data_IF_893103842028
#
_entry.id   IF_893103842028
#
_cell.length_a   1.000
_cell.length_b   1.000
_cell.length_c   1.000
_cell.angle_alpha   90.00
_cell.angle_beta   90.00
_cell.angle_gamma   90.00
#
_symmetry.space_group_name_H-M   'P 1'
#
loop_
_entity.id
_entity.type
_entity.pdbx_description
1 polymer ?
#
# COMPACT_ATOMS: atom_id res chain seq x y z
N UNK A 1 6.12 -22.71 -13.30
CA UNK A 1 5.73 -24.39 -13.80
C UNK A 1 6.81 -25.24 -13.10
N UNK A 2 6.96 -25.86 -12.60
CA UNK A 2 8.18 -26.99 -12.39
C UNK A 2 7.96 -27.83 -13.39
N UNK A 3 8.66 -28.13 -14.56
CA UNK A 3 9.40 -28.86 -15.33
C UNK A 3 10.39 -29.76 -14.53
N UNK A 4 10.16 -30.78 -13.74
CA UNK A 4 11.47 -31.68 -12.89
C UNK A 4 10.39 -32.93 -12.72
N UNK A 5 10.09 -33.74 -13.31
CA UNK A 5 9.32 -35.23 -13.55
C UNK A 5 10.81 -36.20 -13.04
N UNK A 6 11.38 -35.82 -12.75
CA UNK A 6 12.71 -37.01 -12.90
C UNK A 6 12.94 -37.29 -11.25
N UNK A 7 11.88 -37.26 -10.53
CA UNK A 7 11.79 -37.33 -8.80
C UNK A 7 11.22 -38.20 -8.73
N UNK A 8 10.13 -38.35 -9.20
CA UNK A 8 9.05 -39.47 -9.10
C UNK A 8 9.19 -40.80 -9.41
N UNK A 9 9.76 -41.29 -8.71
CA UNK A 9 9.76 -42.63 -9.47
C UNK A 9 8.63 -43.65 -8.81
N UNK A 10 7.72 -43.72 -9.68
CA UNK A 10 5.91 -44.55 -9.58
C UNK A 10 6.60 -46.12 -9.39
N UNK A 11 6.24 -46.67 -7.80
CA UNK A 11 6.75 -48.34 -7.54
C UNK A 11 4.93 -48.63 -7.51
N UNK A 12 4.25 -48.70 -8.65
CA UNK A 12 3.28 -49.62 -8.32
C UNK A 12 3.30 -51.09 -8.20
N UNK A 13 3.11 -51.57 -6.92
CA UNK A 13 2.66 -53.11 -6.28
C UNK A 13 1.09 -53.03 -6.62
N UNK A 14 1.17 -53.34 -7.75
CA UNK A 14 -0.41 -54.57 -7.71
C UNK A 14 -0.62 -54.80 -6.57
N UNK A 15 -2.02 -54.54 -5.63
CA UNK A 15 -2.75 -55.56 -5.11
C UNK A 15 -2.87 -55.83 -3.49
N UNK A 16 -3.15 -54.46 -2.96
CA UNK A 16 -3.70 -54.39 -1.55
C UNK A 16 -3.59 -52.34 -1.01
N UNK A 17 -4.59 -52.17 -0.69
CA UNK A 17 -5.47 -51.00 -0.44
C UNK A 17 -4.65 -50.34 0.54
N UNK A 18 -3.44 -49.59 0.46
CA UNK A 18 -2.48 -49.37 1.73
C UNK A 18 -2.42 -47.68 1.83
N UNK A 19 -2.83 -46.94 2.09
CA UNK A 19 -2.64 -45.02 2.14
C UNK A 19 -0.90 -45.38 1.71
N UNK A 20 -0.62 -45.00 0.63
CA UNK A 20 0.88 -44.96 0.19
C UNK A 20 1.25 -43.48 0.66
N UNK A 21 1.97 -43.16 1.76
CA UNK A 21 2.43 -42.02 2.41
C UNK A 21 3.39 -41.48 1.84
N UNK A 22 4.30 -40.56 1.40
CA UNK A 22 5.13 -40.05 0.69
C UNK A 22 5.83 -38.85 1.27
N UNK A 23 6.41 -39.14 2.13
CA UNK A 23 7.37 -37.78 2.36
C UNK A 23 7.53 -36.80 1.25
N UNK A 24 7.45 -35.38 1.07
CA UNK A 24 7.56 -34.08 0.75
C UNK A 24 9.14 -34.36 0.88
N UNK A 25 10.22 -34.08 0.01
CA UNK A 25 11.44 -33.67 0.63
C UNK A 25 11.38 -32.40 -0.32
N UNK A 26 10.92 -31.65 -1.05
CA UNK A 26 10.13 -30.11 -1.35
C UNK A 26 9.35 -29.64 -1.04
N UNK A 27 9.09 -28.66 -0.25
CA UNK A 27 7.69 -28.45 -0.45
C UNK A 27 7.01 -28.11 -2.25
N UNK A 28 5.82 -28.27 -2.16
CA UNK A 28 5.01 -27.58 -3.31
C UNK A 28 3.72 -26.63 -3.18
N UNK A 29 3.83 -25.91 -4.32
CA UNK A 29 2.94 -25.01 -4.44
C UNK A 29 1.50 -24.87 -3.86
N UNK A 30 1.09 -24.34 -2.90
CA UNK A 30 -0.09 -24.05 -2.12
C UNK A 30 -0.04 -25.15 -0.66
N UNK A 31 1.23 -25.58 -0.12
CA UNK A 31 1.47 -25.79 0.91
C UNK A 31 1.35 -24.32 1.65
N UNK A 32 0.79 -24.50 3.05
CA UNK A 32 0.81 -23.55 4.14
C UNK A 32 1.96 -22.68 4.54
N UNK A 33 3.68 -23.51 4.28
CA UNK A 33 4.74 -22.63 4.77
C UNK A 33 5.16 -22.73 3.46
N UNK A 34 4.64 -22.60 2.34
CA UNK A 34 5.56 -22.74 0.45
C UNK A 34 6.19 -21.31 0.58
N UNK A 35 5.16 -20.37 1.00
CA UNK A 35 5.47 -19.05 0.54
C UNK A 35 6.52 -18.14 1.68
N UNK A 36 6.20 -18.77 3.04
CA UNK A 36 7.70 -18.09 3.35
C UNK A 36 9.02 -19.04 3.34
N UNK A 37 9.00 -20.23 3.23
CA UNK A 37 10.34 -20.81 2.55
C UNK A 37 10.71 -20.37 1.50
N UNK A 38 10.21 -20.10 0.28
CA UNK A 38 10.57 -19.58 -0.84
C UNK A 38 10.94 -18.16 -0.67
N UNK A 39 10.37 -17.28 0.43
CA UNK A 39 10.54 -16.33 0.77
C UNK A 39 12.17 -15.65 1.28
N UNK A 40 12.36 -17.07 2.42
CA UNK A 40 13.40 -17.41 2.83
C UNK A 40 14.67 -17.95 1.90
N UNK A 41 14.17 -18.15 1.05
CA UNK A 41 15.73 -18.76 0.28
C UNK A 41 15.66 -18.12 -0.75
N UNK A 42 14.83 -17.16 -1.11
CA UNK A 42 15.68 -15.95 -2.39
C UNK A 42 16.08 -14.50 -1.36
N UNK A 43 15.46 -14.65 -0.18
CA UNK A 43 16.16 -13.65 1.09
C UNK A 43 18.07 -13.79 1.15
N UNK A 44 18.23 -15.01 1.44
CA UNK A 44 19.40 -15.60 1.66
C UNK A 44 20.51 -15.63 0.33
N UNK A 45 19.51 -15.94 -0.90
CA UNK A 45 20.63 -15.76 -1.69
C UNK A 45 20.89 -14.50 -2.37
N UNK A 46 19.83 -13.02 -2.08
CA UNK A 46 19.76 -12.07 -2.20
C UNK A 46 20.76 -11.34 -1.57
N UNK A 47 20.65 -11.44 -0.22
CA UNK A 47 21.72 -10.64 0.77
C UNK A 47 23.04 -11.56 1.36
N UNK A 48 22.83 -12.93 1.23
CA UNK A 48 24.37 -13.68 1.26
C UNK A 48 25.31 -13.54 -0.16
N UNK A 49 25.37 -14.40 -0.97
CA UNK A 49 25.61 -14.55 -2.30
C UNK A 49 25.28 -12.91 -3.19
N UNK A 50 24.57 -12.72 -3.65
CA UNK A 50 23.93 -11.01 -4.56
C UNK A 50 24.44 -9.82 -3.36
N UNK A 51 24.70 -9.76 -2.11
CA UNK A 51 25.02 -8.97 -0.99
C UNK A 51 23.96 -7.45 -1.66
N UNK A 52 22.89 -7.91 -1.67
CA UNK A 52 21.56 -6.93 -1.47
C UNK A 52 21.45 -6.78 0.28
N UNK A 53 20.95 -5.40 0.51
CA UNK A 53 20.57 -4.94 2.32
C UNK A 53 19.11 -5.05 1.91
N UNK A 54 18.29 -5.42 2.74
CA UNK A 54 16.87 -5.58 2.91
C UNK A 54 16.44 -4.29 3.94
N UNK A 55 15.52 -3.47 3.02
CA UNK A 55 15.22 -2.33 3.37
C UNK A 55 14.53 -2.17 5.33
N UNK A 56 14.46 -1.23 5.55
CA UNK A 56 14.68 -0.83 7.37
C UNK A 56 13.02 -1.40 7.14
N UNK A 57 12.75 -1.00 6.65
CA UNK A 57 10.65 -0.94 6.49
C UNK A 57 9.79 -2.60 6.64
N UNK A 58 10.01 -2.29 5.14
CA UNK A 58 9.63 -3.53 4.01
C UNK A 58 10.88 -4.60 4.19
N UNK A 59 10.93 -5.86 4.61
CA UNK A 59 11.68 -7.00 4.55
C UNK A 59 11.61 -7.28 2.79
N UNK A 60 10.86 -7.59 2.17
CA UNK A 60 10.77 -8.04 0.57
C UNK A 60 11.08 -6.76 -0.15
N UNK A 61 11.67 -5.81 0.20
CA UNK A 61 12.80 -4.94 -0.38
C UNK A 61 14.15 -4.87 -0.43
N UNK A 62 14.37 -4.83 -1.33
CA UNK A 62 16.63 -5.36 -1.16
C UNK A 62 17.08 -4.48 -2.04
N UNK A 63 18.14 -4.14 -1.51
CA UNK A 63 18.79 -2.48 -2.16
C UNK A 63 19.94 -2.79 -2.53
N UNK A 64 20.82 -2.80 -3.45
CA UNK A 64 22.24 -2.41 -3.65
C UNK A 64 22.76 -1.36 -4.01
N UNK A 65 23.62 -1.04 -3.40
CA UNK A 65 24.61 0.20 -3.79
C UNK A 65 26.01 -0.15 -4.15
N UNK A 66 26.59 0.63 -5.35
CA UNK A 66 28.22 -0.12 -5.35
C UNK A 66 28.93 0.78 -4.21
N UNK A 67 30.13 0.91 -4.69
CA UNK A 67 31.66 1.28 -4.12
C UNK A 67 31.53 2.55 -3.99
N UNK A 68 31.09 3.58 -4.91
CA UNK A 68 30.47 5.38 -5.48
C UNK A 68 29.58 5.23 -4.62
N UNK A 69 28.61 4.55 -3.93
CA UNK A 69 26.87 4.71 -3.35
C UNK A 69 26.17 4.98 -4.30
N UNK A 70 26.23 4.17 -5.44
CA UNK A 70 25.24 4.40 -6.94
C UNK A 70 24.45 3.42 -6.11
N UNK A 71 23.17 3.24 -6.69
CA UNK A 71 22.07 2.48 -6.53
C UNK A 71 22.30 1.95 -7.68
N UNK A 72 22.49 0.62 -7.63
CA UNK A 72 22.80 -0.69 -8.71
C UNK A 72 22.09 -1.85 -8.88
N UNK A 73 20.92 -2.01 -7.72
CA UNK A 73 19.68 -2.82 -7.89
C UNK A 73 18.61 -2.53 -6.59
N UNK A 74 17.83 -2.64 -7.02
CA UNK A 74 16.32 -2.50 -6.37
C UNK A 74 15.69 -3.72 -6.72
N UNK A 75 15.11 -4.55 -5.68
CA UNK A 75 14.42 -5.85 -6.10
C UNK A 75 13.18 -5.89 -5.22
N UNK A 76 11.70 -5.13 -5.03
CA UNK A 76 10.78 -5.75 -4.52
C UNK A 76 10.03 -6.91 -4.96
N UNK A 77 10.26 -7.71 -3.71
CA UNK A 77 10.01 -8.83 -3.90
C UNK A 77 8.28 -9.52 -3.99
N UNK A 78 7.31 -10.02 -4.45
CA UNK A 78 6.17 -10.70 -4.15
C UNK A 78 5.82 -11.86 -4.25
N UNK A 79 6.28 -12.52 -3.28
CA UNK A 79 6.01 -14.06 -3.56
C UNK A 79 7.28 -14.61 -4.63
N UNK A 80 6.32 -15.04 -5.79
CA UNK A 80 7.54 -15.69 -6.59
C UNK A 80 7.75 -14.03 -7.80
N UNK A 81 7.02 -13.42 -8.02
CA UNK A 81 6.73 -12.03 -8.77
C UNK A 81 7.96 -10.92 -7.92
N UNK A 82 8.71 -10.26 -9.28
CA UNK A 82 9.48 -9.22 -9.26
C UNK A 82 9.04 -7.79 -10.26
N UNK A 83 9.27 -6.88 -10.22
CA UNK A 83 9.39 -5.57 -10.68
C UNK A 83 10.98 -5.18 -10.30
N UNK A 84 11.67 -5.44 -11.17
CA UNK A 84 12.94 -4.78 -10.38
C UNK A 84 13.47 -3.57 -11.10
N UNK A 85 14.20 -2.85 -10.67
CA UNK A 85 15.42 -1.84 -11.44
C UNK A 85 16.60 -2.30 -11.09
N UNK A 86 17.38 -2.25 -12.14
CA UNK A 86 18.99 -3.16 -12.21
C UNK A 86 19.76 -2.64 -13.08
N UNK A 87 21.09 -2.05 -12.81
CA UNK A 87 22.23 -1.78 -13.77
C UNK A 87 21.77 -3.08 -14.54
N UNK A 88 22.85 -2.88 -16.28
CA UNK A 88 22.73 -4.02 -17.24
C UNK A 88 24.15 -5.55 -16.77
N UNK A 89 25.12 -4.65 -15.74
CA UNK A 89 25.98 -5.72 -15.19
C UNK A 89 25.55 -6.19 -14.24
N UNK A 90 24.47 -5.54 -13.34
CA UNK A 90 23.67 -6.40 -12.18
C UNK A 90 22.74 -7.70 -12.34
N UNK A 91 21.84 -7.14 -13.36
CA UNK A 91 21.10 -7.75 -14.00
C UNK A 91 21.53 -9.51 -14.85
N UNK A 92 22.75 -8.75 -14.93
CA UNK A 92 23.17 -10.56 -15.97
C UNK A 92 24.10 -10.80 -15.08
N UNK A 93 24.67 -10.19 -13.81
CA UNK A 93 24.71 -10.80 -12.44
C UNK A 93 24.29 -12.03 -12.10
N UNK A 94 22.97 -11.33 -11.71
CA UNK A 94 21.51 -11.85 -10.94
C UNK A 94 21.32 -13.42 -11.58
N UNK A 95 20.88 -13.02 -13.40
CA UNK A 95 20.64 -14.59 -13.97
C UNK A 95 21.89 -15.68 -13.80
N UNK A 96 23.61 -14.62 -13.90
CA UNK A 96 23.83 -16.25 -13.88
C UNK A 96 23.61 -16.55 -12.52
N UNK A 97 23.63 -16.15 -11.09
CA UNK A 97 23.97 -16.27 -10.02
C UNK A 97 22.37 -17.27 -9.48
N UNK A 98 21.25 -16.74 -10.47
CA UNK A 98 20.08 -17.92 -10.28
C UNK A 98 19.70 -18.80 -10.98
N UNK A 99 20.99 -19.08 -11.92
CA UNK A 99 21.19 -20.17 -13.03
C UNK A 99 21.93 -21.41 -12.05
N UNK A 100 23.03 -20.42 -11.40
CA UNK A 100 23.99 -21.44 -10.69
C UNK A 100 23.47 -22.46 -9.51
N UNK A 101 21.90 -21.33 -8.70
CA UNK A 101 21.28 -22.65 -7.52
C UNK A 101 19.91 -22.89 -8.09
N UNK A 102 19.90 -23.29 -9.69
CA UNK A 102 18.78 -23.96 -9.68
C UNK A 102 17.47 -23.20 -10.09
N UNK A 103 17.89 -22.08 -9.78
CA UNK A 103 16.30 -21.30 -9.83
C UNK A 103 15.68 -21.10 -10.86
N UNK A 104 14.51 -21.43 -11.54
CA UNK A 104 14.26 -20.73 -12.97
C UNK A 104 13.66 -19.60 -13.01
N UNK A 105 14.59 -18.42 -13.34
CA UNK A 105 13.66 -17.48 -13.60
C UNK A 105 12.59 -17.28 -15.03
N UNK A 106 12.28 -16.57 -15.07
CA UNK A 106 11.46 -16.45 -16.22
C UNK A 106 12.39 -14.81 -16.78
N UNK A 107 12.29 -14.96 -18.33
CA UNK A 107 13.34 -14.36 -18.93
C UNK A 107 13.32 -12.57 -18.21
N UNK A 108 14.54 -11.99 -17.08
CA UNK A 108 14.23 -10.41 -17.17
C UNK A 108 14.22 -9.90 -18.16
N UNK A 109 12.79 -8.97 -18.25
CA UNK A 109 12.73 -8.06 -19.59
C UNK A 109 12.89 -6.65 -19.32
N UNK A 110 13.56 -6.09 -20.02
CA UNK A 110 13.57 -4.69 -19.96
C UNK A 110 12.31 -4.34 -20.58
N UNK A 111 11.75 -3.47 -19.70
CA UNK A 111 10.46 -2.57 -19.94
C UNK A 111 11.04 -1.28 -20.40
N UNK A 112 10.32 -0.94 -21.54
CA UNK A 112 10.66 -0.04 -22.33
C UNK A 112 9.33 1.31 -22.29
N UNK A 113 9.74 2.46 -22.61
CA UNK A 113 8.36 3.53 -22.67
C UNK A 113 7.00 3.00 -23.96
N UNK A 114 6.21 2.24 -23.70
CA UNK A 114 5.45 2.36 -24.65
C UNK A 114 5.01 0.79 -24.05
N UNK A 115 5.67 -0.07 -23.61
CA UNK A 115 4.98 -1.50 -22.56
C UNK A 115 4.53 -0.99 -21.48
N UNK A 116 3.74 -2.73 -21.68
CA UNK A 116 2.67 -3.26 -20.12
C UNK A 116 2.84 -4.22 -19.23
N UNK A 117 3.09 -4.38 -18.36
CA UNK A 117 3.94 -5.25 -17.67
C UNK A 117 2.64 -5.29 -16.18
N UNK A 118 2.30 -6.97 -16.24
CA UNK A 118 1.36 -6.92 -14.75
C UNK A 118 2.53 -7.26 -13.73
N UNK A 119 2.25 -6.53 -12.57
CA UNK A 119 3.04 -6.93 -11.41
C UNK A 119 1.99 -6.89 -9.96
N UNK A 120 1.68 -7.61 -9.22
CA UNK A 120 1.00 -7.54 -8.27
C UNK A 120 -0.49 -7.62 -8.43
N UNK A 121 -0.97 -8.12 -9.43
CA UNK A 121 -2.57 -7.87 -10.04
C UNK A 121 -2.61 -6.41 -10.44
N UNK A 122 -1.68 -5.56 -10.63
CA UNK A 122 -1.91 -4.48 -11.46
C UNK A 122 -1.08 -4.17 -12.68
N UNK A 123 -1.63 -3.09 -13.63
CA UNK A 123 -1.07 -3.27 -15.17
C UNK A 123 -0.10 -1.96 -14.68
N UNK A 124 1.29 -2.02 -14.92
CA UNK A 124 2.05 -0.87 -15.32
C UNK A 124 2.36 -0.60 -16.43
N UNK A 125 1.68 0.54 -17.07
CA UNK A 125 2.20 1.01 -18.34
C UNK A 125 2.92 2.55 -18.60
N UNK A 126 4.36 1.91 -18.60
CA UNK A 126 5.58 3.12 -19.23
C UNK A 126 5.29 4.32 -20.19
N UNK A 127 5.21 5.15 -19.55
CA UNK A 127 4.99 6.37 -20.29
C UNK A 127 6.21 7.52 -20.44
N UNK A 128 6.55 8.31 -21.54
CA UNK A 128 7.93 9.43 -21.68
C UNK A 128 7.80 10.01 -20.32
N UNK A 129 6.41 10.51 -20.17
CA UNK A 129 6.25 11.29 -18.52
C UNK A 129 6.27 10.78 -17.48
N UNK A 130 6.15 8.87 -16.91
CA UNK A 130 6.15 8.60 -16.20
C UNK A 130 5.24 7.70 -16.26
N UNK A 131 4.79 6.49 -14.97
CA UNK A 131 4.03 5.51 -15.04
C UNK A 131 2.50 5.84 -14.68
N UNK A 132 1.93 4.55 -15.74
CA UNK A 132 0.44 4.80 -15.16
C UNK A 132 0.18 3.21 -15.12
N UNK A 133 -0.44 2.79 -13.73
CA UNK A 133 -1.00 2.45 -12.68
C UNK A 133 -2.43 1.74 -12.63
N UNK A 134 -3.33 0.84 -13.55
CA UNK A 134 -4.51 0.72 -13.38
C UNK A 134 -4.64 -0.93 -13.07
N UNK A 135 -6.03 -1.06 -12.92
CA UNK A 135 -6.71 -2.98 -12.51
C UNK A 135 -7.92 -2.93 -13.44
N UNK A 136 -7.81 -1.97 -14.71
CA UNK A 136 -9.47 -1.80 -15.63
C UNK A 136 -9.88 -3.58 -16.15
N UNK A 137 -8.70 -4.04 -16.84
CA UNK A 137 -9.37 -5.77 -16.99
C UNK A 137 -9.90 -6.20 -15.71
N UNK A 138 -9.33 -6.24 -14.32
CA UNK A 138 -10.01 -6.58 -13.65
C UNK A 138 -11.27 -6.21 -13.06
N UNK A 139 -11.61 -4.91 -13.28
CA UNK A 139 -12.81 -3.94 -13.21
C UNK A 139 -14.09 -4.43 -14.02
N UNK A 140 -13.49 -4.42 -15.55
CA UNK A 140 -14.05 -4.69 -16.34
C UNK A 140 -14.48 -6.25 -16.70
N UNK A 141 -13.79 -7.20 -15.92
CA UNK A 141 -13.86 -8.51 -16.01
C UNK A 141 -14.49 -9.20 -14.85
N UNK A 142 -14.02 -8.54 -14.36
CA UNK A 142 -14.40 -9.48 -12.77
C UNK A 142 -14.93 -9.23 -11.45
N UNK A 143 -15.04 -7.57 -11.46
CA UNK A 143 -16.08 -6.59 -11.03
C UNK A 143 -17.13 -7.08 -11.26
N UNK A 144 -18.43 -7.60 -11.07
CA UNK A 144 -20.02 -7.68 -11.67
C UNK A 144 -20.80 -7.77 -10.53
N UNK A 145 -21.93 -6.23 -11.03
CA UNK A 145 -23.17 -6.08 -10.21
C UNK A 145 -23.52 -7.74 -9.63
N UNK A 146 -24.25 -7.43 -8.39
CA UNK A 146 -24.84 -8.71 -7.68
C UNK A 146 -26.09 -9.07 -8.12
N UNK A 147 -26.76 -10.18 -8.06
CA UNK A 147 -27.97 -10.16 -8.40
C UNK A 147 -29.53 -9.32 -7.65
N UNK A 148 -30.01 -8.88 -9.00
CA UNK A 148 -31.09 -7.50 -8.23
C UNK A 148 -31.92 -8.01 -7.56
N UNK A 149 -32.45 -6.89 -5.81
CA UNK A 149 -33.24 -6.89 -5.67
C UNK A 149 -34.58 -6.85 -5.98
N UNK A 150 -35.46 -7.59 -5.30
CA UNK A 150 -37.05 -7.00 -5.64
C UNK A 150 -37.41 -5.63 -4.69
N UNK A 151 -37.83 -4.57 -5.69
CA UNK A 151 -38.30 -3.25 -5.44
C UNK A 151 -38.79 -3.00 -4.08
N UNK A 152 -40.15 -4.03 -4.20
CA UNK A 152 -40.45 -4.05 -2.92
C UNK A 152 -40.02 -4.45 -1.77
N UNK A 153 -38.91 -4.85 -1.58
CA UNK A 153 -38.36 -5.14 -0.43
C UNK A 153 -37.97 -3.64 0.49
N UNK A 154 -38.01 -3.74 1.86
CA UNK A 154 -37.87 -3.24 2.91
C UNK A 154 -36.16 -2.32 2.83
N UNK A 155 -35.89 -1.17 3.19
CA UNK A 155 -34.29 -1.20 3.32
C UNK A 155 -33.36 -1.17 4.15
N UNK A 156 -34.49 -1.77 5.13
CA UNK A 156 -33.95 -2.28 6.41
C UNK A 156 -34.37 -3.72 6.75
N UNK A 157 -34.66 -4.44 5.86
CA UNK A 157 -34.68 -5.99 6.18
C UNK A 157 -33.32 -6.56 5.79
N UNK A 158 -32.87 -7.41 6.56
CA UNK A 158 -31.61 -8.12 6.23
C UNK A 158 -31.68 -8.98 5.23
N UNK A 159 -30.73 -8.92 4.58
CA UNK A 159 -30.25 -10.20 3.14
C UNK A 159 -29.88 -10.95 3.85
N UNK A 160 -30.53 -12.20 3.13
CA UNK A 160 -30.57 -13.72 3.13
C UNK A 160 -28.89 -14.36 3.07
N UNK A 161 -28.59 -15.63 3.77
CA UNK A 161 -27.04 -16.00 3.83
C UNK A 161 -26.83 -16.13 2.29
N UNK A 162 -27.34 -16.16 1.02
CA UNK A 162 -27.08 -16.23 -0.27
C UNK A 162 -26.55 -14.32 -0.44
N UNK A 163 -27.83 -13.36 -0.13
CA UNK A 163 -27.08 -12.26 -0.59
C UNK A 163 -26.20 -11.56 0.33
N UNK A 164 -25.89 -12.26 1.58
CA UNK A 164 -24.78 -11.72 2.46
C UNK A 164 -23.46 -12.15 1.47
N UNK A 165 -23.43 -13.21 1.55
CA UNK A 165 -22.65 -14.00 0.60
C UNK A 165 -22.16 -13.46 -0.74
N UNK A 166 -23.07 -13.03 -1.41
CA UNK A 166 -22.53 -12.13 -2.60
C UNK A 166 -22.69 -10.43 -2.68
N UNK A 167 -22.62 -10.62 -1.32
CA UNK A 167 -22.25 -8.51 -0.60
C UNK A 167 -21.01 -9.02 -0.13
N UNK A 168 -20.42 -9.84 0.78
CA UNK A 168 -19.52 -10.03 0.66
C UNK A 168 -18.13 -10.29 0.16
N UNK A 169 -18.31 -10.83 -1.33
CA UNK A 169 -17.60 -11.20 -2.66
C UNK A 169 -17.41 -9.75 -2.67
N UNK A 170 -18.80 -9.27 -3.32
CA UNK A 170 -18.10 -7.76 -3.92
C UNK A 170 -17.41 -6.61 -3.28
N UNK A 171 -17.61 -6.92 -2.12
CA UNK A 171 -16.79 -5.73 -1.26
C UNK A 171 -15.30 -6.43 -1.12
N UNK A 172 -14.92 -7.64 -1.10
CA UNK A 172 -13.80 -8.52 -1.12
C UNK A 172 -12.63 -7.78 -2.58
N UNK A 173 -13.75 -8.02 -3.68
CA UNK A 173 -13.14 -6.89 -5.04
C UNK A 173 -13.29 -6.00 -4.97
N UNK A 174 -13.93 -5.21 -4.60
CA UNK A 174 -13.66 -3.65 -4.23
C UNK A 174 -12.72 -3.40 -3.45
N UNK A 175 -12.47 -3.91 -2.62
CA UNK A 175 -10.74 -3.59 -1.68
C UNK A 175 -9.67 -4.26 -2.68
N UNK A 176 -9.46 -4.74 -3.29
CA UNK A 176 -8.86 -5.46 -4.61
C UNK A 176 -8.40 -4.49 -4.81
N UNK A 177 -9.32 -3.95 -5.07
CA UNK A 177 -9.07 -2.58 -6.62
C UNK A 177 -8.63 -0.82 -5.90
N UNK A 178 -8.95 -0.52 -4.49
CA UNK A 178 -8.44 0.51 -3.87
C UNK A 178 -7.42 0.87 -4.19
N UNK A 179 -6.19 0.26 -4.39
CA UNK A 179 -4.97 1.06 -4.53
C UNK A 179 -5.09 1.70 -5.99
N UNK A 180 -6.31 1.50 -6.63
CA UNK A 180 -6.19 2.19 -8.31
C UNK A 180 -7.75 2.76 -8.22
N UNK A 181 -8.53 2.90 -7.35
CA UNK A 181 -9.86 3.09 -7.54
C UNK A 181 -10.24 4.05 -6.11
N UNK A 182 -9.13 4.76 -5.58
CA UNK A 182 -8.67 5.30 -4.26
C UNK A 182 -9.86 6.56 -3.84
N UNK A 183 -10.57 6.77 -4.93
CA UNK A 183 -11.53 8.42 -4.88
C UNK A 183 -12.58 7.63 -4.54
N UNK A 184 -13.17 6.32 -4.05
CA UNK A 184 -14.17 5.39 -4.03
C UNK A 184 -13.67 4.99 -3.22
N UNK A 185 -12.90 5.22 -2.37
CA UNK A 185 -11.99 4.37 -0.90
C UNK A 185 -12.88 4.60 0.20
N UNK A 186 -13.91 5.87 0.93
CA UNK A 186 -14.24 6.37 1.49
C UNK A 186 -15.90 5.24 1.24
N UNK A 187 -16.44 5.38 0.04
CA UNK A 187 -17.65 4.60 -0.13
C UNK A 187 -17.41 3.14 0.33
N UNK A 188 -16.46 2.38 -0.54
CA UNK A 188 -15.90 1.08 0.00
C UNK A 188 -15.77 0.69 0.88
N UNK A 189 -15.00 1.65 2.08
CA UNK A 189 -14.81 1.43 3.01
C UNK A 189 -15.77 1.00 4.26
N UNK A 190 -16.81 2.51 3.73
CA UNK A 190 -18.01 2.52 4.57
C UNK A 190 -18.82 1.34 4.36
N UNK A 191 -19.35 0.59 2.98
CA UNK A 191 -20.02 0.12 2.98
C UNK A 191 -19.31 -1.71 3.51
N UNK A 192 -18.24 -1.63 3.78
CA UNK A 192 -17.31 -2.90 3.88
C UNK A 192 -17.68 -3.27 5.34
N UNK A 193 -18.07 -2.13 6.28
CA UNK A 193 -18.73 -2.41 7.57
C UNK A 193 -19.76 -3.13 7.93
N UNK A 194 -20.69 -3.50 6.83
CA UNK A 194 -21.90 -4.13 6.98
C UNK A 194 -21.99 -5.39 6.23
N UNK A 195 -20.09 -6.07 5.78
CA UNK A 195 -20.09 -7.37 5.52
C UNK A 195 -20.26 -8.33 5.86
N UNK A 196 -21.19 -8.26 7.09
CA UNK A 196 -21.43 -9.48 7.99
C UNK A 196 -22.98 -9.36 8.09
N UNK A 197 -23.46 -8.67 8.50
CA UNK A 197 -24.94 -8.53 7.82
C UNK A 197 -25.63 -6.94 7.33
N UNK A 198 -25.77 -7.23 5.68
CA UNK A 198 -25.82 -6.21 5.44
C UNK A 198 -27.74 -6.59 5.54
N UNK A 199 -27.84 -4.80 5.14
CA UNK A 199 -29.50 -5.03 4.98
C UNK A 199 -29.56 -4.38 3.11
N UNK A 200 -30.97 -4.80 2.73
CA UNK A 200 -31.05 -4.62 0.88
C UNK A 200 -30.95 -3.33 1.26
N UNK A 201 -30.80 -1.98 1.92
CA UNK A 201 -30.53 -0.71 1.01
C UNK A 201 -29.10 -0.39 1.46
N UNK A 202 -28.14 -1.03 1.89
CA UNK A 202 -26.42 -1.13 1.71
C UNK A 202 -26.67 -2.18 0.64
N UNK A 203 -27.23 -2.87 0.54
CA UNK A 203 -26.93 -3.80 -0.97
C UNK A 203 -27.03 -3.32 -1.95
N UNK A 204 -27.96 -2.58 -2.00
CA UNK A 204 -28.31 -1.51 -3.43
C UNK A 204 -27.64 -0.76 -3.57
N UNK A 205 -27.47 0.09 -2.41
CA UNK A 205 -26.56 1.22 -2.41
C UNK A 205 -24.68 0.31 -3.11
N UNK A 206 -24.37 -0.82 -2.50
CA UNK A 206 -23.51 -1.05 -3.23
C UNK A 206 -23.42 -1.68 -4.94
N UNK A 207 -24.25 -2.14 -5.01
CA UNK A 207 -24.82 -2.22 -6.56
C UNK A 207 -24.45 -0.88 -7.46
N UNK A 208 -25.13 0.58 -6.90
CA UNK A 208 -24.63 1.48 -7.54
C UNK A 208 -23.36 1.83 -7.37
N UNK A 209 -22.44 1.58 -6.65
CA UNK A 209 -21.09 1.77 -6.05
C UNK A 209 -20.44 1.33 -7.38
N UNK A 210 -21.08 -0.23 -7.12
CA UNK A 210 -20.04 -0.99 -8.18
C UNK A 210 -20.09 -0.67 -9.99
N UNK A 211 -21.97 -0.02 -10.11
CA UNK A 211 -22.29 0.60 -11.42
C UNK A 211 -21.56 1.98 -11.91
N UNK A 212 -21.23 2.49 -11.19
CA UNK A 212 -20.39 3.99 -11.17
C UNK A 212 -19.02 3.68 -11.41
N UNK A 213 -18.51 3.01 -10.57
CA UNK A 213 -16.76 2.59 -10.72
C UNK A 213 -16.60 2.12 -12.81
N UNK A 214 -17.72 0.74 -12.74
CA UNK A 214 -17.97 0.28 -14.09
C UNK A 214 -18.10 1.32 -15.28
N UNK A 215 -18.72 2.47 -15.10
CA UNK A 215 -19.31 3.38 -15.78
C UNK A 215 -18.06 4.13 -16.57
N UNK A 216 -16.89 4.20 -15.64
CA UNK A 216 -15.88 5.20 -15.47
C UNK A 216 -14.43 4.82 -15.29
N UNK A 217 -14.21 3.18 -15.61
CA UNK A 217 -12.90 2.28 -15.63
C UNK A 217 -11.89 2.89 -15.83
N UNK A 218 -12.33 3.77 -17.20
CA UNK A 218 -10.76 4.34 -17.51
C UNK A 218 -9.93 5.48 -16.48
N UNK A 219 -11.11 6.13 -15.96
CA UNK A 219 -10.39 7.17 -14.88
C UNK A 219 -10.00 6.54 -13.99
N UNK A 220 -10.24 5.13 -13.55
CA UNK A 220 -9.71 4.46 -12.43
C UNK A 220 -8.11 4.55 -12.38
N UNK A 221 -7.35 5.05 -12.24
CA UNK A 221 -5.68 4.86 -12.49
C UNK A 221 -4.84 5.64 -11.61
N UNK A 222 -3.48 5.52 -10.92
CA UNK A 222 -2.42 6.24 -10.70
C UNK A 222 -1.45 6.54 -11.50
N UNK A 223 -1.55 7.73 -11.54
CA UNK A 223 -0.11 8.17 -12.66
C UNK A 223 0.83 8.80 -11.59
N UNK A 224 2.35 8.23 -12.23
CA UNK A 224 3.80 8.35 -11.18
C UNK A 224 4.27 9.36 -11.91
N UNK A 225 5.02 10.68 -12.12
CA UNK A 225 5.11 11.28 -12.51
C UNK A 225 6.78 10.87 -12.97
N UNK A 226 7.55 10.99 -14.18
CA UNK A 226 8.98 11.35 -13.89
C UNK A 226 9.21 12.35 -13.44
N UNK A 227 10.08 12.22 -11.99
CA UNK A 227 10.84 13.81 -11.10
C UNK A 227 11.67 13.83 -12.11
N UNK A 228 12.13 15.19 -11.65
CA UNK A 228 13.46 15.58 -12.36
C UNK A 228 14.43 15.23 -11.65
N UNK A 229 15.97 14.60 -12.29
CA UNK A 229 17.15 14.74 -11.78
C UNK A 229 17.59 15.14 -10.77
N UNK A 230 17.41 17.10 -11.07
CA UNK A 230 18.17 17.71 -10.73
C UNK A 230 17.36 18.52 -9.11
N UNK A 231 16.40 17.89 -9.01
CA UNK A 231 15.55 18.25 -7.64
C UNK A 231 15.38 17.18 -7.24
N UNK A 232 15.80 17.84 -5.66
CA UNK A 232 15.00 16.95 -4.48
C UNK A 232 13.57 16.49 -4.36
N UNK A 233 13.52 15.38 -3.91
CA UNK A 233 12.11 14.93 -4.37
C UNK A 233 11.72 15.10 -2.38
N UNK A 234 10.66 15.08 -2.27
CA UNK A 234 10.06 15.75 -0.74
C UNK A 234 8.92 14.51 -0.38
N UNK A 235 8.47 13.85 1.08
CA UNK A 235 7.36 13.00 1.07
C UNK A 235 5.76 14.02 1.56
N UNK A 236 5.00 13.80 1.10
CA UNK A 236 3.80 14.76 1.56
C UNK A 236 2.82 13.87 1.89
N UNK A 237 2.13 13.87 3.10
CA UNK A 237 0.98 13.58 3.40
C UNK A 237 -0.52 14.31 3.33
N UNK A 238 -1.16 14.47 2.88
CA UNK A 238 -2.13 15.13 2.96
C UNK A 238 -3.51 14.17 3.62
N UNK A 239 -3.86 14.57 4.59
CA UNK A 239 -4.92 14.26 5.53
C UNK A 239 -6.11 14.79 5.79
N UNK A 240 -7.23 14.32 6.12
CA UNK A 240 -8.77 14.84 6.46
C UNK A 240 -9.31 13.53 7.60
N UNK A 241 -9.98 14.10 8.62
CA UNK A 241 -11.25 13.52 9.38
C UNK A 241 -12.12 13.83 8.89
N UNK A 242 -13.26 12.60 8.84
CA UNK A 242 -14.95 13.62 8.96
C UNK A 242 -15.43 12.62 9.92
N UNK A 243 -16.59 13.38 10.63
CA UNK A 243 -17.75 12.46 11.26
C UNK A 243 -18.51 11.43 10.07
N UNK A 244 -18.24 10.06 10.60
CA UNK A 244 -18.71 9.27 9.33
C UNK A 244 -20.40 9.25 9.31
N UNK A 245 -20.95 8.99 8.15
CA UNK A 245 -22.42 8.84 8.18
C UNK A 245 -23.12 7.53 9.13
N UNK A 246 -23.99 8.32 9.50
CA UNK A 246 -24.90 7.25 10.67
C UNK A 246 -25.46 5.83 9.86
N UNK A 247 -24.86 4.92 10.33
CA UNK A 247 -25.04 3.82 10.02
C UNK A 247 -26.67 3.06 9.36
N UNK A 248 -26.78 2.86 8.11
CA UNK A 248 -28.11 2.70 7.80
C UNK A 248 -28.90 1.88 9.04
N UNK A 249 -30.94 2.35 8.42
CA UNK A 249 -31.39 1.69 10.08
C UNK A 249 -31.35 -0.16 9.30
N UNK A 250 -32.03 -0.58 10.98
CA UNK A 250 -31.46 -1.80 10.64
C UNK A 250 -30.47 -2.91 10.43
N UNK A 251 -28.74 -1.93 10.43
CA UNK A 251 -27.68 -2.73 10.56
C UNK A 251 -27.44 -1.94 12.11
N UNK A 252 -26.43 -3.33 12.05
CA UNK A 252 -25.67 -3.19 13.99
C UNK A 252 -24.48 -2.47 13.79
N UNK A 253 -24.29 -1.67 12.94
CA UNK A 253 -22.85 -1.11 12.54
C UNK A 253 -23.24 0.10 13.79
N UNK A 254 -22.00 0.38 14.25
CA UNK A 254 -21.72 1.46 14.75
C UNK A 254 -21.57 2.80 14.57
N UNK A 255 -21.78 3.93 14.76
CA UNK A 255 -21.20 5.22 14.37
C UNK A 255 -20.00 5.23 14.46
N UNK A 256 -18.81 5.40 13.42
CA UNK A 256 -17.27 5.75 13.43
C UNK A 256 -17.32 6.61 12.54
N UNK A 257 -16.26 7.73 13.14
CA UNK A 257 -15.53 8.36 12.03
C UNK A 257 -14.55 7.99 11.38
N UNK A 258 -14.57 8.02 10.22
CA UNK A 258 -13.62 8.01 8.97
C UNK A 258 -12.57 9.01 9.25
N UNK A 259 -11.13 8.69 8.71
CA UNK A 259 -9.71 9.01 8.04
C UNK A 259 -9.62 8.83 6.74
N UNK A 260 -9.08 9.74 6.01
CA UNK A 260 -8.23 10.19 4.86
C UNK A 260 -7.01 10.10 4.45
N UNK A 261 -6.28 9.48 4.18
CA UNK A 261 -4.78 9.54 3.74
C UNK A 261 -4.37 9.66 2.29
N UNK A 262 -3.43 10.57 2.09
CA UNK A 262 -3.30 10.42 0.55
C UNK A 262 -1.22 11.01 0.80
N UNK A 263 -0.65 10.34 0.92
CA UNK A 263 0.66 10.17 0.62
C UNK A 263 1.15 10.01 -0.62
N UNK A 264 1.77 11.61 -1.02
CA UNK A 264 2.21 11.77 -2.55
C UNK A 264 4.05 11.88 -2.20
N UNK A 265 4.59 11.38 -3.52
CA UNK A 265 6.26 12.07 -3.71
C UNK A 265 6.12 13.38 -5.00
N UNK A 266 6.72 14.40 -4.03
CA UNK A 266 6.31 15.62 -4.70
C UNK A 266 7.90 16.07 -4.99
N UNK A 267 7.82 17.12 -5.93
CA UNK A 267 9.52 17.65 -6.42
C UNK A 267 9.54 18.61 -5.45
N UNK A 268 10.98 19.23 -5.23
CA UNK A 268 10.96 20.29 -4.11
C UNK A 268 11.00 21.43 -4.65
N UNK A 269 10.59 21.68 -5.23
CA UNK A 269 10.59 23.13 -6.02
C UNK A 269 10.12 24.43 -5.13
N UNK A 270 10.66 25.53 -5.22
CA UNK A 270 10.26 26.61 -4.49
C UNK A 270 9.07 27.14 -4.14
N UNK A 271 8.65 28.10 -3.52
CA UNK A 271 7.14 27.79 -3.45
C UNK A 271 6.82 28.79 -4.17
N UNK A 272 5.81 28.69 -4.82
CA UNK A 272 4.73 29.46 -6.23
C UNK A 272 5.60 28.96 -7.35
N UNK A 273 6.44 27.71 -7.54
CA UNK A 273 6.41 27.26 -8.89
C UNK A 273 6.17 26.01 -8.64
N UNK A 274 5.50 25.66 -9.79
CA UNK A 274 4.85 24.22 -10.42
C UNK A 274 6.14 23.02 -9.86
N UNK A 275 5.44 21.95 -9.56
CA UNK A 275 6.35 20.95 -9.45
C UNK A 275 5.38 19.15 -9.51
N UNK A 276 5.94 18.80 -10.43
CA UNK A 276 5.58 17.05 -10.04
C UNK A 276 5.34 16.95 -8.89
N UNK A 277 3.72 15.82 -8.46
CA UNK A 277 3.22 15.15 -7.40
C UNK A 277 3.09 13.98 -7.75
N UNK A 278 3.05 13.01 -7.66
CA UNK A 278 3.02 11.77 -7.76
C UNK A 278 2.30 11.06 -6.31
N UNK A 279 0.98 10.69 -6.64
CA UNK A 279 0.21 10.33 -5.62
C UNK A 279 1.04 8.52 -5.67
N UNK A 280 1.10 8.19 -4.33
CA UNK A 280 1.82 6.63 -3.91
C UNK A 280 0.60 5.61 -3.49
N UNK A 281 -0.28 6.17 -2.80
CA UNK A 281 -1.36 5.47 -1.69
C UNK A 281 -2.50 6.12 -1.73
N UNK A 282 -3.58 5.93 -2.06
CA UNK A 282 -4.50 6.76 -1.28
C UNK A 282 -5.34 5.67 -0.54
N UNK A 283 -5.97 5.76 0.77
CA UNK A 283 -6.92 4.97 1.84
C UNK A 283 -7.76 6.21 2.87
N UNK A 284 -8.87 5.48 2.91
CA UNK A 284 -9.72 6.27 3.66
C UNK A 284 -10.46 4.78 4.81
N UNK A 285 -10.27 4.78 5.76
CA UNK A 285 -10.34 3.92 6.97
C UNK A 285 -11.00 4.47 8.14
N UNK A 286 -11.87 3.72 8.56
CA UNK A 286 -12.29 4.15 10.08
C UNK A 286 -11.69 4.23 11.10
N UNK A 287 -12.06 4.83 12.11
CA UNK A 287 -10.77 5.30 13.14
C UNK A 287 -11.69 4.15 13.83
N UNK A 288 -10.81 3.48 14.58
CA UNK A 288 -11.42 2.32 15.35
C UNK A 288 -11.24 2.96 17.00
N UNK A 289 -10.48 3.60 17.34
CA UNK A 289 -10.42 4.74 18.88
C UNK A 289 -11.58 5.52 19.10
N UNK A 290 -11.82 5.42 20.81
CA UNK A 290 -12.85 6.54 20.90
C UNK A 290 -12.61 7.79 20.52
N UNK A 291 -13.51 8.26 20.22
CA UNK A 291 -13.65 9.92 19.57
C UNK A 291 -14.78 10.57 20.13
N UNK A 292 -14.50 11.47 20.74
CA UNK A 292 -15.53 12.28 21.45
C UNK A 292 -15.62 14.14 20.97
N UNK A 293 -15.18 14.13 20.30
CA UNK A 293 -15.11 15.45 19.62
C UNK A 293 -14.85 15.59 17.75
N UNK A 294 -14.36 16.44 17.21
CA UNK A 294 -14.03 16.21 15.53
C UNK A 294 -12.44 16.45 16.16
N UNK A 295 -11.83 17.26 16.81
CA UNK A 295 -10.69 17.39 17.56
C UNK A 295 -10.25 15.96 17.80
N UNK A 296 -10.39 14.91 18.61
CA UNK A 296 -10.21 13.82 18.36
C UNK A 296 -9.85 12.83 17.22
N UNK A 297 -10.66 12.90 16.09
CA UNK A 297 -10.76 12.34 15.35
C UNK A 297 -9.61 13.16 14.10
N UNK A 298 -9.20 14.41 13.95
CA UNK A 298 -8.52 15.28 13.18
C UNK A 298 -7.42 14.87 14.00
N UNK A 299 -6.88 14.72 15.33
CA UNK A 299 -5.98 14.26 16.50
C UNK A 299 -5.08 12.55 15.68
N UNK A 300 -6.29 11.95 15.92
CA UNK A 300 -5.75 10.63 15.49
C UNK A 300 -5.03 10.29 14.32
N UNK A 301 -6.00 11.05 13.39
CA UNK A 301 -5.97 11.12 11.74
C UNK A 301 -4.34 11.82 11.28
N UNK A 302 -4.15 12.94 12.01
CA UNK A 302 -2.57 13.43 11.84
C UNK A 302 -1.39 12.67 12.43
N UNK A 303 -1.93 11.69 13.57
CA UNK A 303 -0.96 10.65 13.94
C UNK A 303 -0.21 9.28 12.83
N UNK A 304 -1.82 9.11 12.15
CA UNK A 304 -1.66 8.27 11.59
C UNK A 304 -1.07 8.24 10.67
N UNK A 305 -1.34 9.62 10.08
CA UNK A 305 -0.50 9.99 8.96
C UNK A 305 1.10 10.55 8.57
N UNK A 306 1.40 10.61 10.19
CA UNK A 306 2.49 10.84 10.42
C UNK A 306 3.59 9.65 10.53
N UNK A 307 2.69 8.92 10.78
CA UNK A 307 3.09 7.11 11.18
C UNK A 307 3.61 6.74 9.56
N UNK A 308 2.41 6.97 8.57
CA UNK A 308 2.58 6.71 7.52
C UNK A 308 3.52 7.18 6.61
N UNK A 309 3.54 8.52 6.71
CA UNK A 309 4.66 9.38 6.21
C UNK A 309 5.91 8.96 6.70
N UNK A 310 6.55 8.90 8.26
CA UNK A 310 7.65 8.33 8.11
C UNK A 310 8.10 7.00 7.76
N UNK A 311 7.00 5.80 7.31
CA UNK A 311 7.21 5.07 6.78
C UNK A 311 7.84 4.86 5.18
N UNK A 312 7.12 5.92 4.76
CA UNK A 312 7.32 6.27 3.01
C UNK A 312 8.25 6.67 3.19
N UNK A 313 8.55 8.09 3.90
CA UNK A 313 9.58 8.86 3.66
C UNK A 313 11.49 7.94 3.87
N UNK A 314 11.25 6.83 4.69
CA UNK A 314 12.59 6.29 5.18
C UNK A 314 12.74 4.87 3.94
N UNK A 315 11.65 4.55 3.20
CA UNK A 315 11.57 3.79 2.16
C UNK A 315 12.31 4.41 0.92
N UNK A 316 11.62 5.64 0.98
CA UNK A 316 12.29 6.83 -0.13
C UNK A 316 13.62 7.35 -0.25
N UNK A 317 13.60 7.25 0.64
CA UNK A 317 15.23 8.03 1.51
C UNK A 317 15.89 6.15 0.95
N UNK A 318 15.78 5.36 1.29
CA UNK A 318 16.36 4.17 1.44
C UNK A 318 16.87 3.74 -0.56
N UNK A 319 15.37 3.98 -1.03
CA UNK A 319 15.86 3.59 -2.28
C UNK A 319 16.58 4.73 -3.39
N UNK A 320 17.15 6.00 -2.87
CA UNK A 320 17.89 7.26 -3.25
C UNK A 320 18.98 6.61 -2.91
N UNK A 321 19.66 6.61 -1.24
CA UNK A 321 20.85 6.48 -1.23
C UNK A 321 21.41 5.20 -0.42
N UNK A 322 20.33 4.21 -0.67
CA UNK A 322 21.02 2.60 0.18
C UNK A 322 19.96 2.74 1.34
N UNK A 323 20.46 1.01 2.10
CA UNK A 323 19.45 0.89 3.15
C UNK A 323 20.06 1.98 4.32
N UNK A 324 19.22 2.25 5.08
CA UNK A 324 19.68 2.85 6.65
C UNK A 324 20.71 2.17 7.18
N UNK A 325 21.65 2.70 7.85
CA UNK A 325 23.09 1.45 8.64
C UNK A 325 22.60 1.18 9.60
N UNK A 326 22.91 0.07 10.17
CA UNK A 326 23.13 -0.50 11.64
C UNK A 326 22.73 0.77 12.42
N UNK A 327 22.14 0.34 14.09
CA UNK A 327 22.46 1.46 15.20
C UNK A 327 23.92 1.29 15.53
N UNK A 328 24.54 -0.10 15.27
CA UNK A 328 25.92 -0.09 16.12
C UNK A 328 27.03 0.65 14.58
N UNK A 329 26.67 1.38 13.59
CA UNK A 329 27.46 1.98 12.77
C UNK A 329 27.03 3.65 12.83
N UNK A 330 27.32 3.94 13.91
CA UNK A 330 26.73 5.34 14.39
C UNK A 330 26.87 6.49 13.09
N UNK A 331 28.24 6.71 13.02
CA UNK A 331 28.70 7.83 11.97
C UNK A 331 28.26 7.75 10.40
N UNK A 332 28.09 6.88 10.28
CA UNK A 332 27.16 6.42 9.06
C UNK A 332 25.89 6.69 8.78
N UNK A 333 25.38 5.81 9.77
CA UNK A 333 23.34 6.65 10.17
C UNK A 333 23.65 7.61 10.72
N UNK A 334 24.68 8.73 11.09
CA UNK A 334 24.34 9.87 11.74
C UNK A 334 24.39 10.25 10.12
N UNK A 335 24.71 10.23 9.22
CA UNK A 335 25.39 10.47 7.85
C UNK A 335 23.94 10.12 7.01
N UNK A 336 23.46 9.20 6.90
CA UNK A 336 22.63 8.54 6.48
C UNK A 336 21.33 9.36 6.88
N UNK A 337 20.85 9.83 7.99
CA UNK A 337 19.84 10.66 8.45
C UNK A 337 19.80 11.92 7.73
N UNK A 338 21.25 12.53 7.39
CA UNK A 338 21.47 13.88 6.88
C UNK A 338 20.66 13.99 5.69
N UNK A 339 20.67 12.92 5.03
CA UNK A 339 20.31 12.36 3.48
C UNK A 339 18.69 12.61 3.74
N UNK A 340 17.91 12.46 4.33
CA UNK A 340 16.58 11.88 4.44
C UNK A 340 15.70 13.52 3.91
N UNK A 341 14.96 12.97 3.19
CA UNK A 341 14.05 14.08 2.09
C UNK A 341 12.94 14.30 3.29
N UNK A 342 12.77 15.68 2.66
CA UNK A 342 11.67 16.20 3.53
C UNK A 342 10.45 15.42 3.82
N UNK A 343 9.94 15.58 4.81
CA UNK A 343 8.06 14.66 5.28
C UNK A 343 7.55 16.04 5.33
N UNK A 344 6.31 16.12 5.30
CA UNK A 344 5.67 17.49 5.28
C UNK A 344 4.09 16.56 5.37
N UNK A 345 3.63 16.94 6.40
CA UNK A 345 1.85 16.78 6.92
C UNK A 345 1.12 18.27 6.66
N UNK A 346 0.27 17.73 5.98
CA UNK A 346 -0.77 18.74 5.46
C UNK A 346 -2.50 18.41 5.87
N UNK A 347 -2.44 19.29 6.49
CA UNK A 347 -4.32 18.90 7.10
C UNK A 347 -5.29 19.94 7.22
N UNK A 348 -6.42 20.71 7.20
CA UNK A 348 -7.57 21.39 7.47
C UNK A 348 -7.20 21.76 9.31
N UNK A 349 -7.01 20.83 9.78
CA UNK A 349 -6.76 20.76 11.24
C UNK A 349 -6.01 21.55 11.96
N UNK A 350 -6.51 22.86 11.76
CA UNK A 350 -5.84 24.57 12.31
C UNK A 350 -5.38 24.38 13.91
N UNK A 351 -6.55 23.54 14.52
CA UNK A 351 -6.31 23.18 16.02
C UNK A 351 -4.87 22.48 16.45
N UNK A 352 -5.12 21.63 15.85
CA UNK A 352 -3.95 20.38 16.01
C UNK A 352 -2.50 20.88 15.65
N UNK A 353 -2.06 21.67 14.44
CA UNK A 353 -1.39 22.36 14.33
C UNK A 353 -1.09 23.56 14.69
N UNK A 354 -1.46 24.30 15.22
CA UNK A 354 -1.63 25.21 16.76
C UNK A 354 -0.54 24.61 17.80
N UNK A 355 -1.49 23.39 18.26
CA UNK A 355 -1.04 22.74 19.43
C UNK A 355 0.57 22.08 19.47
N UNK A 356 0.73 21.83 18.36
CA UNK A 356 2.24 20.92 17.78
C UNK A 356 3.23 21.99 17.86
N UNK A 357 2.89 23.54 17.72
CA UNK A 357 3.55 24.41 17.21
C UNK A 357 3.66 25.34 18.41
N UNK A 358 2.84 25.57 18.98
CA UNK A 358 2.53 26.43 20.38
C UNK A 358 3.00 25.63 21.56
N UNK A 359 2.60 24.33 22.13
CA UNK A 359 2.37 23.46 22.98
C UNK A 359 0.79 23.31 23.49
N UNK A 360 1.18 22.39 24.89
CA UNK A 360 -0.34 21.85 25.21
C UNK A 360 -0.75 23.13 25.45
N UNK A 361 -2.24 22.46 25.54
CA UNK A 361 -3.36 23.56 26.21
C UNK A 361 -3.71 22.53 27.62
N UNK A 362 -3.70 23.19 29.02
CA UNK A 362 -3.95 22.56 29.71
C UNK A 362 -5.76 21.42 30.07
N UNK A 363 -6.26 21.64 28.97
CA UNK A 363 -7.52 21.38 28.93
C UNK A 363 -7.87 20.23 28.06
N UNK A 364 -6.66 19.70 27.64
CA UNK A 364 -7.14 18.55 26.63
C UNK A 364 -6.98 17.07 27.59
N UNK A 365 -7.60 15.91 27.05
CA UNK A 365 -7.10 14.80 27.90
C UNK A 365 -6.05 14.07 27.79
N UNK A 366 -6.13 13.50 28.23
CA UNK A 366 -4.05 12.66 28.15
C UNK A 366 -3.99 12.15 27.35
N UNK A 367 -4.68 11.39 26.62
CA UNK A 367 -4.35 10.83 25.43
C UNK A 367 -4.13 11.87 24.03
N UNK A 368 -5.03 12.65 24.03
CA UNK A 368 -4.86 13.73 22.86
C UNK A 368 -3.59 14.55 23.15
N UNK A 369 -3.02 15.01 24.38
CA UNK A 369 -1.95 15.48 25.02
C UNK A 369 -0.78 14.52 24.52
N UNK A 370 -0.66 13.04 24.70
CA UNK A 370 0.61 11.98 23.86
C UNK A 370 0.50 12.21 22.23
N UNK A 371 -0.64 12.54 21.88
CA UNK A 371 -0.92 12.59 20.29
C UNK A 371 0.01 14.02 20.09
N UNK A 372 0.01 15.22 20.87
CA UNK A 372 0.67 16.24 20.47
C UNK A 372 1.60 16.29 20.70
N UNK A 373 2.26 15.79 21.69
CA UNK A 373 3.66 15.36 22.03
C UNK A 373 4.48 14.61 21.36
N UNK A 374 3.83 13.50 20.44
CA UNK A 374 4.23 12.75 19.80
C UNK A 374 4.87 13.01 18.40
N UNK A 375 3.36 13.97 18.01
CA UNK A 375 3.74 15.16 16.80
C UNK A 375 5.18 16.22 16.78
N UNK A 376 4.73 16.98 18.27
CA UNK A 376 5.93 17.89 18.40
C UNK A 376 7.53 17.13 18.46
N UNK A 377 7.61 15.93 19.19
CA UNK A 377 8.48 15.07 19.25
C UNK A 377 9.38 15.06 17.79
N UNK A 378 8.33 14.47 17.05
CA UNK A 378 8.94 14.08 15.60
C UNK A 378 9.38 15.49 14.92
N UNK A 379 8.56 16.62 15.04
CA UNK A 379 9.53 17.57 14.52
C UNK A 379 10.60 18.42 15.46
N UNK A 380 10.36 18.14 16.12
CA UNK A 380 12.21 18.64 16.86
C UNK A 380 13.21 17.77 16.58
N UNK A 381 12.93 16.42 16.33
CA UNK A 381 13.83 15.30 15.92
C UNK A 381 14.16 15.29 14.69
N UNK A 382 13.32 16.26 13.76
CA UNK A 382 13.27 16.42 12.26
C UNK A 382 12.87 15.96 11.55
N UNK A 383 12.24 14.31 12.00
CA UNK A 383 11.57 13.35 11.23
C UNK A 383 10.38 13.97 10.40
N UNK A 384 10.33 15.16 10.92
CA UNK A 384 8.95 15.71 10.05
C UNK A 384 9.75 17.05 9.64
N UNK A 385 9.45 18.22 9.32
CA UNK A 385 9.75 19.30 8.25
C UNK A 385 8.77 20.01 8.50
N UNK A 386 7.79 19.21 8.49
CA UNK A 386 6.62 20.98 8.19
C UNK A 386 4.98 20.19 8.76
N UNK A 387 4.49 20.29 9.40
CA UNK A 387 2.50 20.72 9.59
C UNK A 387 2.51 21.25 8.89
N UNK A 388 1.32 21.24 7.95
CA UNK A 388 0.94 22.59 7.31
C UNK A 388 -0.55 23.03 6.88
N UNK A 389 -0.87 23.69 7.05
CA UNK A 389 -2.24 23.77 7.50
C UNK A 389 -3.07 24.39 5.83
N UNK A 390 -3.70 23.25 5.46
CA UNK A 390 -4.52 23.57 4.25
C UNK A 390 -5.79 24.12 4.28
N UNK A 391 -6.62 24.57 3.22
CA UNK A 391 -8.24 25.10 3.86
C UNK A 391 -9.06 23.78 3.17
N UNK A 392 -9.61 23.60 4.00
CA UNK A 392 -11.01 22.02 3.76
C UNK A 392 -11.16 22.48 2.65
N UNK A 393 -12.25 23.14 1.92
CA UNK A 393 -12.34 23.40 0.59
C UNK A 393 -11.55 23.11 -0.45
N UNK A 394 -10.33 23.03 -0.01
CA UNK A 394 -9.01 22.82 -1.36
C UNK A 394 -8.37 21.26 -1.22
N UNK A 395 -8.77 20.60 0.40
CA UNK A 395 -8.03 19.21 1.00
C UNK A 395 -8.37 18.46 -0.07
N UNK A 396 -7.44 17.60 -0.67
CA UNK A 396 -7.59 16.48 -1.85
C UNK A 396 -8.00 15.38 -0.81
N UNK A 397 -7.77 14.87 -0.01
CA UNK A 397 -8.54 14.14 1.29
C UNK A 397 -9.74 14.39 1.74
N UNK A 398 -10.53 15.35 1.34
CA UNK A 398 -11.78 15.60 1.84
C UNK A 398 -13.11 14.84 0.49
N UNK A 399 -12.32 13.51 0.32
CA UNK A 399 -13.54 12.86 -0.20
C UNK A 399 -14.72 11.75 -0.06
#
# INVERSE_FOLDING_TARGET
VMKDTKNFTYDFKKGKDYPIYRKLIKETPGCKNSASRWFQTISSLLVEKAQYRQASFDKSYFIKIDKNQNIIGIIPLHVDDSKCRLTEPEAKFLEKLFREEDIVLNVLRKINVGDQVEFCGKIYVEKPDGVVIHQWPYLEKKLALMPKLAQSRDESEKCSSEESKSYGTAIGQLIWCLPTTFVDSYEITFLARFRTQPTVGVYRRLNETIFAIKAEVDSHFVFLPRFRADLPVKTVVVCDASAGEAPPQGTQAKHKDHQCQLPFLAEGVPPGQPGKVGLILGQSTKITKVTHASFDSESINNVDALDLGININELSTETQFGVCPKRSEKDERKKWMSLRTPLEIHSDALSFIKLVRIGMSQTLTRRRARDIDDARQALEDGDVSLFMHIRGVTNPADI
#
